data_IF_432208036159
#
_entry.id   IF_432208036159
#
_cell.length_a   1.000
_cell.length_b   1.000
_cell.length_c   1.000
_cell.angle_alpha   90.00
_cell.angle_beta   90.00
_cell.angle_gamma   90.00
#
_symmetry.space_group_name_H-M   'P 1'
#
loop_
_entity.id
_entity.type
_entity.pdbx_description
1 polymer ?
#
# COMPACT_ATOMS: atom_id res chain seq x y z
N UNK A 1 -7.84 -2.66 1.08
CA UNK A 1 -7.06 -1.63 0.69
C UNK A 1 -5.92 -2.24 0.47
N UNK A 2 -5.40 -2.07 -0.54
CA UNK A 2 -3.80 -2.43 -1.15
C UNK A 2 -2.51 -1.80 -0.74
N UNK A 3 -2.87 -0.52 -0.84
CA UNK A 3 -1.13 0.65 0.20
C UNK A 3 -1.97 1.28 1.16
N UNK A 4 -0.87 1.50 2.16
CA UNK A 4 -1.32 2.76 3.14
C UNK A 4 -0.18 3.67 3.01
N UNK A 5 -0.15 4.79 3.25
CA UNK A 5 1.06 6.17 3.78
C UNK A 5 0.19 6.55 4.14
N UNK A 6 0.61 6.69 5.95
CA UNK A 6 -0.53 8.25 6.42
C UNK A 6 0.80 8.41 8.02
N UNK A 7 0.54 9.53 8.56
CA UNK A 7 1.39 9.50 10.00
C UNK A 7 0.68 8.79 11.05
N UNK A 8 1.70 7.28 10.94
CA UNK A 8 1.39 6.65 12.11
C UNK A 8 2.40 7.10 13.14
N UNK A 9 3.27 8.05 13.64
CA UNK A 9 4.28 8.59 13.74
C UNK A 9 5.68 7.66 13.80
N UNK A 10 7.06 7.75 14.03
CA UNK A 10 8.23 6.90 14.27
C UNK A 10 8.06 5.44 14.67
N UNK A 11 9.19 4.57 14.09
CA UNK A 11 9.30 4.79 12.73
C UNK A 11 8.54 4.50 11.75
N UNK A 12 8.64 5.39 10.36
CA UNK A 12 7.96 4.80 9.10
C UNK A 12 8.58 3.81 8.82
N UNK A 13 7.57 3.09 7.51
CA UNK A 13 7.72 2.26 6.80
C UNK A 13 8.81 2.31 5.79
N UNK A 14 9.57 1.59 5.51
CA UNK A 14 10.58 2.15 4.41
C UNK A 14 9.97 1.46 2.72
N UNK A 15 9.87 2.33 2.09
CA UNK A 15 9.52 1.86 0.59
C UNK A 15 10.30 2.41 -0.57
N UNK A 16 11.59 2.43 -0.55
CA UNK A 16 12.36 2.02 -1.04
C UNK A 16 13.73 0.46 -0.88
N UNK A 17 12.55 -0.38 -1.69
CA UNK A 17 12.76 -1.57 -1.82
C UNK A 17 12.83 -2.57 -2.49
N UNK A 18 13.76 -3.40 -2.33
CA UNK A 18 13.96 -4.35 -3.99
C UNK A 18 12.82 -4.81 -4.77
N UNK A 19 12.87 -5.48 -5.84
CA UNK A 19 11.81 -6.70 -6.28
C UNK A 19 10.87 -7.76 -5.09
N UNK A 20 11.47 -8.45 -4.72
CA UNK A 20 11.34 -10.04 -3.90
C UNK A 20 10.15 -8.93 -2.73
N UNK A 21 10.91 -7.76 -2.48
CA UNK A 21 9.87 -7.34 -1.18
C UNK A 21 8.49 -6.84 -1.60
N UNK A 22 8.55 -6.00 -2.91
CA UNK A 22 7.47 -5.49 -3.68
C UNK A 22 6.53 -6.59 -4.37
N UNK A 23 6.92 -7.99 -4.51
CA UNK A 23 6.33 -8.93 -5.13
C UNK A 23 5.47 -10.17 -3.67
N UNK A 24 6.36 -9.82 -2.48
CA UNK A 24 5.53 -10.84 -1.40
C UNK A 24 4.60 -9.87 -0.78
N UNK A 25 5.19 -8.34 -0.53
CA UNK A 25 4.00 -7.22 0.31
C UNK A 25 5.68 -7.15 1.54
N UNK A 26 5.65 -6.00 2.29
CA UNK A 26 5.99 -5.43 3.96
C UNK A 26 4.98 -4.73 4.21
N UNK A 27 5.48 -4.48 5.30
CA UNK A 27 4.56 -3.50 6.18
C UNK A 27 4.10 -3.86 7.50
N UNK A 28 3.23 -3.30 7.63
CA UNK A 28 2.26 -3.73 8.70
C UNK A 28 0.57 -2.59 8.26
N UNK A 29 -0.66 -4.56 7.68
CA UNK A 29 -1.85 -3.44 7.28
C UNK A 29 -2.85 -2.59 8.19
N UNK A 30 -2.25 -2.68 9.48
CA UNK A 30 -3.19 -1.78 10.30
C UNK A 30 -2.26 -0.45 10.55
N UNK A 31 -0.60 -0.39 9.83
CA UNK A 31 -0.02 0.72 9.69
C UNK A 31 0.06 1.05 8.21
N UNK A 32 0.99 1.64 7.72
CA UNK A 32 1.37 2.00 6.60
C UNK A 32 2.39 0.08 5.67
N UNK A 33 1.29 -0.15 4.45
CA UNK A 33 2.37 -1.38 3.46
C UNK A 33 2.04 -1.00 2.46
N UNK A 34 2.35 -2.60 1.72
CA UNK A 34 2.50 -2.77 0.57
C UNK A 34 1.60 -4.20 0.53
N UNK A 35 0.30 -4.55 -0.10
CA UNK A 35 0.05 -5.79 0.01
C UNK A 35 1.19 -6.95 -0.71
N UNK A 36 1.99 -6.54 -1.98
CA UNK A 36 2.74 -7.30 -2.56
C UNK A 36 1.66 -7.56 -3.98
N UNK A 37 2.64 -7.94 -4.61
CA UNK A 37 2.56 -7.81 -5.98
C UNK A 37 1.54 -9.13 -6.50
N UNK A 38 1.87 -10.05 -5.92
CA UNK A 38 1.10 -11.68 -5.78
C UNK A 38 0.20 -11.61 -5.58
N UNK A 39 -0.36 -11.12 -4.51
CA UNK A 39 -1.36 -10.54 -3.61
C UNK A 39 -2.76 -9.95 -4.50
N UNK A 40 -2.55 -8.80 -4.82
CA UNK A 40 -2.87 -8.12 -5.35
C UNK A 40 -3.16 -8.62 -7.35
N UNK A 41 -2.25 -9.17 -7.66
CA UNK A 41 -2.55 -9.81 -8.91
C UNK A 41 -4.13 -10.67 -8.68
N UNK A 42 -3.80 -11.25 -7.41
CA UNK A 42 -4.73 -12.66 -7.05
C UNK A 42 -6.14 -11.82 -6.77
N UNK A 43 -5.63 -10.56 -6.41
CA UNK A 43 -7.41 -10.09 -5.94
C UNK A 43 -8.10 -9.57 -7.81
N UNK A 44 -6.90 -9.32 -8.56
CA UNK A 44 -7.72 -7.85 -9.66
C UNK A 44 -8.11 -9.23 -10.84
N UNK A 45 -7.52 -10.07 -10.96
CA UNK A 45 -7.21 -11.00 -12.17
C UNK A 45 -8.52 -11.67 -11.99
N UNK A 46 -9.67 -11.70 -11.31
CA UNK A 46 -10.74 -12.66 -11.49
C UNK A 46 -12.42 -12.15 -11.67
N UNK A 47 -12.59 -10.15 -11.69
CA UNK A 47 -13.63 -9.95 -12.09
C UNK A 47 -12.83 -8.33 -12.35
N UNK A 48 -14.06 -7.48 -12.73
CA UNK A 48 -13.64 -5.93 -13.50
C UNK A 48 -13.30 -5.16 -11.91
N UNK A 49 -12.16 -4.64 -11.65
CA UNK A 49 -12.35 -3.62 -10.09
C UNK A 49 -12.01 -2.46 -10.63
N UNK A 50 -12.39 -1.50 -10.10
CA UNK A 50 -11.73 -0.10 -10.14
C UNK A 50 -10.55 0.22 -9.26
N UNK A 51 -9.49 0.50 -9.55
CA UNK A 51 -8.82 1.84 -8.48
C UNK A 51 -8.84 2.33 -8.10
N UNK A 52 -9.16 3.03 -6.76
CA UNK A 52 -9.30 4.47 -6.30
C UNK A 52 -8.34 4.39 -5.59
N UNK A 53 -7.92 5.68 -5.25
CA UNK A 53 -7.05 6.55 -4.74
C UNK A 53 -7.28 7.35 -3.97
N UNK A 54 -7.05 7.76 -2.66
CA UNK A 54 -7.17 8.97 -2.20
C UNK A 54 -5.69 9.37 -1.20
N UNK A 55 -6.38 10.61 -1.54
CA UNK A 55 -4.56 11.72 -1.25
C UNK A 55 -4.93 12.50 0.06
N UNK A 56 -4.25 13.14 0.26
CA UNK A 56 -4.56 13.69 1.55
C UNK A 56 -2.56 14.70 1.81
N UNK A 57 -3.24 16.34 1.72
CA UNK A 57 -2.15 17.08 1.65
C UNK A 57 -1.93 16.91 2.94
N UNK A 58 -1.00 18.42 3.57
CA UNK A 58 -0.60 18.16 5.11
C UNK A 58 -1.43 19.26 5.47
N UNK A 59 -2.07 19.93 5.15
CA UNK A 59 -2.61 21.19 5.03
C UNK A 59 -4.53 20.38 5.77
N UNK A 60 -4.70 19.14 5.22
CA UNK A 60 -5.80 18.59 5.19
C UNK A 60 -6.45 18.35 4.10
N UNK A 61 -6.24 18.88 3.12
CA UNK A 61 -7.35 19.05 1.72
C UNK A 61 -7.25 17.28 1.03
N UNK A 62 -8.46 17.03 0.99
CA UNK A 62 -8.60 15.81 0.14
C UNK A 62 -8.56 15.82 -1.08
#
# INVERSE_FOLDING_TARGET
VIQRRDDFGEPRENFNRDWADYKNGFGDPAREFWLGNENIYMLTNNEDYSLRVELEDFEGNK
#
